data_IF_201283962791
#
_entry.id   IF_201283962791
#
_cell.length_a   1.000
_cell.length_b   1.000
_cell.length_c   1.000
_cell.angle_alpha   90.00
_cell.angle_beta   90.00
_cell.angle_gamma   90.00
#
_symmetry.space_group_name_H-M   'P 1'
#
loop_
_entity.id
_entity.type
_entity.pdbx_description
1 polymer ?
#
# COMPACT_ATOMS: atom_id res chain seq x y z
N UNK A 1 8.26 8.73 6.03
CA UNK A 1 8.82 7.58 5.42
C UNK A 1 8.00 6.64 4.11
N UNK A 2 8.28 6.97 3.38
CA UNK A 2 7.44 6.92 2.64
C UNK A 2 6.66 5.14 2.29
N UNK A 3 6.75 4.05 2.88
CA UNK A 3 6.04 2.83 2.95
C UNK A 3 5.69 3.18 4.56
N UNK A 4 5.52 4.31 5.56
CA UNK A 4 4.85 4.39 6.56
C UNK A 4 6.10 3.44 7.33
N UNK A 5 7.74 3.38 7.51
CA UNK A 5 8.42 2.18 8.04
C UNK A 5 8.63 1.51 7.14
N UNK A 6 9.60 0.20 7.16
CA UNK A 6 9.43 -0.91 7.09
C UNK A 6 10.53 -1.05 5.65
N UNK A 7 10.05 -1.07 4.17
CA UNK A 7 10.46 -1.36 3.54
C UNK A 7 11.13 0.61 3.18
N UNK A 8 10.97 1.21 3.34
CA UNK A 8 11.41 2.54 2.77
C UNK A 8 12.42 2.91 3.27
N UNK A 9 13.04 4.06 2.17
CA UNK A 9 13.87 5.08 2.82
C UNK A 9 15.02 4.34 2.68
N UNK A 10 16.31 5.40 3.48
CA UNK A 10 17.89 4.89 4.08
C UNK A 10 18.50 4.22 3.20
N UNK A 11 18.92 3.18 3.09
CA UNK A 11 19.95 2.57 2.14
C UNK A 11 18.76 1.83 1.20
N UNK A 12 17.46 1.80 1.12
CA UNK A 12 16.82 1.34 0.18
C UNK A 12 16.94 2.17 -1.12
N UNK A 13 16.96 3.44 -0.83
CA UNK A 13 17.33 3.77 -1.65
C UNK A 13 18.42 3.87 -3.06
N UNK A 14 19.68 3.60 -2.41
CA UNK A 14 20.84 3.64 -2.60
C UNK A 14 20.42 2.27 -3.35
N UNK A 15 20.50 0.74 -2.08
CA UNK A 15 20.48 -0.10 -3.08
C UNK A 15 19.38 -0.72 -3.90
N UNK A 16 18.26 -0.34 -4.22
CA UNK A 16 17.42 -0.49 -5.12
C UNK A 16 17.81 0.36 -6.54
N UNK A 17 17.96 1.70 -6.47
CA UNK A 17 18.67 2.43 -7.40
C UNK A 17 19.88 1.93 -8.16
N UNK A 18 20.52 1.22 -7.65
CA UNK A 18 22.03 1.04 -8.31
C UNK A 18 21.79 -0.74 -8.15
N UNK A 19 21.15 -1.72 -7.85
CA UNK A 19 20.92 -2.89 -7.38
C UNK A 19 20.03 -3.09 -8.51
N UNK A 20 19.24 -2.39 -8.70
CA UNK A 20 18.12 -2.40 -10.38
C UNK A 20 17.00 -3.49 -10.28
N UNK A 21 16.80 -4.50 -11.55
CA UNK A 21 15.47 -5.09 -10.85
C UNK A 21 15.74 -6.18 -9.81
N UNK A 22 16.81 -6.61 -9.80
CA UNK A 22 17.30 -8.03 -9.48
C UNK A 22 16.89 -7.82 -7.53
N UNK A 23 17.06 -6.48 -7.22
CA UNK A 23 17.19 -6.02 -5.58
C UNK A 23 15.41 -5.50 -5.57
N UNK A 24 14.69 -4.94 -6.29
CA UNK A 24 13.93 -3.85 -6.22
C UNK A 24 12.73 -5.81 -6.44
N UNK A 25 12.40 -6.50 -7.76
CA UNK A 25 12.18 -8.20 -7.44
C UNK A 25 12.13 -9.03 -5.97
N UNK A 26 13.41 -9.06 -5.71
CA UNK A 26 13.89 -9.71 -4.20
C UNK A 26 13.05 -9.12 -3.17
N UNK A 27 13.54 -8.15 -2.52
CA UNK A 27 12.90 -7.52 -1.46
C UNK A 27 11.49 -7.36 -1.11
N UNK A 28 10.84 -7.03 -2.57
CA UNK A 28 9.15 -6.95 -2.52
C UNK A 28 8.49 -8.24 -2.66
N UNK A 29 9.44 -9.33 -3.44
CA UNK A 29 8.63 -10.75 -3.06
C UNK A 29 9.14 -11.22 -1.66
N UNK A 30 9.78 -10.77 -0.68
CA UNK A 30 10.52 -11.06 0.13
C UNK A 30 9.53 -10.42 1.30
N UNK A 31 9.05 -9.21 1.01
CA UNK A 31 8.23 -8.44 1.43
C UNK A 31 6.42 -8.87 1.91
N UNK A 32 6.33 -9.74 0.21
CA UNK A 32 4.96 -10.07 0.33
C UNK A 32 5.32 -11.64 1.32
N UNK A 33 6.33 -11.99 0.95
CA UNK A 33 6.21 -13.76 1.53
C UNK A 33 6.48 -13.78 3.34
N UNK A 34 7.01 -12.76 3.67
CA UNK A 34 7.10 -12.64 4.90
C UNK A 34 5.50 -12.02 5.82
N UNK A 35 4.33 -12.13 5.27
CA UNK A 35 3.46 -11.24 5.46
C UNK A 35 3.44 -9.60 5.41
N UNK A 36 2.95 -8.91 4.49
CA UNK A 36 2.89 -7.79 4.48
C UNK A 36 2.94 -6.94 5.87
N UNK A 37 1.80 -7.59 6.82
CA UNK A 37 1.37 -6.86 8.05
C UNK A 37 2.68 -6.65 9.48
N UNK A 38 3.60 -7.61 8.70
CA UNK A 38 4.53 -8.08 10.10
C UNK A 38 5.87 -6.56 9.28
N UNK A 39 5.68 -6.43 8.22
CA UNK A 39 6.80 -5.51 7.37
C UNK A 39 6.30 -3.97 7.75
N UNK A 40 5.17 -3.61 7.74
CA UNK A 40 4.50 -2.52 7.71
C UNK A 40 4.60 -1.64 9.19
N UNK A 41 5.42 -0.39 9.02
CA UNK A 41 5.10 0.30 10.07
C UNK A 41 6.59 -0.32 11.57
N UNK A 42 7.02 -1.50 10.67
CA UNK A 42 8.00 -1.48 11.51
C UNK A 42 9.76 -1.62 11.05
N UNK A 43 10.55 -1.61 11.74
CA UNK A 43 11.72 -0.85 11.59
C UNK A 43 12.72 -2.39 11.50
N UNK A 44 12.62 -3.68 12.08
CA UNK A 44 13.30 -4.37 12.23
C UNK A 44 12.10 -5.53 11.71
N UNK A 45 12.74 -5.54 10.46
CA UNK A 45 12.08 -6.63 9.31
C UNK A 45 13.05 -7.62 8.32
N UNK A 46 13.05 -8.65 7.86
CA UNK A 46 13.80 -9.52 6.61
C UNK A 46 14.39 -8.52 5.77
N UNK A 47 13.35 -7.62 4.91
CA UNK A 47 13.50 -6.74 3.96
C UNK A 47 14.69 -5.78 4.21
N UNK A 48 14.43 -5.30 5.38
CA UNK A 48 15.76 -4.14 6.24
C UNK A 48 17.19 -5.23 6.40
N UNK A 49 16.90 -6.13 6.89
CA UNK A 49 17.90 -6.75 7.20
C UNK A 49 18.63 -7.28 6.05
N UNK A 50 17.97 -7.15 4.45
CA UNK A 50 18.77 -7.22 2.76
C UNK A 50 19.48 -5.97 2.50
N UNK A 51 18.98 -4.48 3.34
CA UNK A 51 19.24 -3.95 2.71
C UNK A 51 20.52 -3.64 4.27
N UNK A 52 20.44 -3.31 5.24
CA UNK A 52 21.38 -3.32 6.30
C UNK A 52 22.54 -4.37 5.74
N UNK A 53 22.33 -5.67 5.49
CA UNK A 53 24.20 -6.45 4.81
C UNK A 53 24.34 -6.00 3.17
N UNK A 54 23.26 -5.24 2.76
CA UNK A 54 23.75 -4.44 1.34
C UNK A 54 24.52 -3.31 1.83
N UNK A 55 24.62 -2.55 2.72
CA UNK A 55 25.11 -1.30 3.42
C UNK A 55 26.82 -1.85 3.59
N UNK A 56 26.25 -2.87 4.63
CA UNK A 56 27.84 -3.37 5.24
C UNK A 56 28.62 -4.11 4.31
N UNK A 57 28.31 -4.37 3.39
CA UNK A 57 29.10 -5.35 2.75
C UNK A 57 29.70 -4.46 1.22
N UNK A 58 28.54 -2.92 0.83
CA UNK A 58 28.80 -2.87 -0.73
C UNK A 58 28.64 -1.94 -0.44
N UNK A 59 29.06 -0.93 0.45
CA UNK A 59 28.76 0.68 0.79
C UNK A 59 29.76 1.31 1.41
N UNK A 60 30.57 0.08 2.18
CA UNK A 60 31.43 0.97 3.55
C UNK A 60 32.49 2.25 2.70
N UNK A 61 33.04 2.28 1.84
CA UNK A 61 33.80 2.78 1.12
C UNK A 61 33.16 3.80 -0.07
N UNK A 62 31.57 3.79 0.39
CA UNK A 62 30.86 5.12 -0.62
C UNK A 62 30.88 6.20 0.61
N UNK A 63 31.35 7.50 -0.01
CA UNK A 63 31.00 8.62 1.01
C UNK A 63 29.08 9.17 0.51
N UNK A 64 28.64 8.58 2.07
CA UNK A 64 27.23 8.83 2.06
C UNK A 64 26.73 9.78 3.26
N UNK A 65 25.78 10.54 2.71
CA UNK A 65 25.27 11.26 3.82
C UNK A 65 23.91 11.19 3.51
N UNK A 66 22.73 10.72 4.51
CA UNK A 66 21.28 10.63 4.13
C UNK A 66 20.86 12.31 5.06
N UNK A 67 19.59 12.47 4.28
CA UNK A 67 18.89 12.92 4.70
C UNK A 67 17.47 12.73 4.86
N UNK A 68 16.79 12.80 5.99
CA UNK A 68 15.65 12.12 6.43
C UNK A 68 14.35 12.84 6.64
N UNK A 69 13.38 13.06 5.68
CA UNK A 69 12.55 14.09 6.13
C UNK A 69 11.10 13.07 6.94
N UNK A 70 10.44 13.57 7.76
CA UNK A 70 9.22 13.51 8.10
C UNK A 70 8.30 14.45 8.12
N UNK A 71 7.29 13.70 7.13
CA UNK A 71 6.54 14.75 6.46
C UNK A 71 4.71 14.05 6.60
N UNK A 72 3.69 14.74 6.76
CA UNK A 72 2.59 14.06 6.56
C UNK A 72 1.32 14.94 6.26
N UNK A 73 0.17 15.04 5.43
CA UNK A 73 -0.56 16.08 5.38
C UNK A 73 -1.32 16.09 6.48
N UNK A 74 -2.24 17.71 6.49
CA UNK A 74 -2.49 18.84 7.07
C UNK A 74 -3.23 19.32 6.29
N UNK A 75 -4.78 18.70 6.56
CA UNK A 75 -5.29 20.78 5.95
C UNK A 75 -5.56 20.09 4.28
N UNK A 76 -4.77 19.39 3.70
CA UNK A 76 -4.80 19.41 2.16
C UNK A 76 -3.08 20.28 2.11
N UNK A 77 -2.35 20.31 2.97
CA UNK A 77 -1.04 20.80 3.29
C UNK A 77 0.00 19.82 3.80
N UNK A 78 1.20 19.74 2.91
CA UNK A 78 2.47 19.28 3.75
C UNK A 78 2.79 19.47 5.09
N UNK A 79 2.47 18.90 6.15
CA UNK A 79 3.27 19.11 7.17
C UNK A 79 4.77 18.63 7.43
N UNK A 80 6.02 19.55 7.53
CA UNK A 80 7.07 18.77 7.97
C UNK A 80 6.86 18.84 9.47
N UNK A 81 8.00 17.75 9.88
CA UNK A 81 7.82 17.00 11.47
C UNK A 81 9.09 17.02 11.52
N UNK A 82 10.39 16.68 11.35
CA UNK A 82 11.16 16.68 10.98
C UNK A 82 12.43 15.86 9.98
N UNK A 83 13.49 16.84 10.38
CA UNK A 83 14.44 16.86 9.12
C UNK A 83 15.43 15.86 10.09
N UNK A 84 16.30 14.57 9.79
CA UNK A 84 17.43 13.95 10.32
C UNK A 84 18.79 13.91 9.26
N UNK A 85 19.78 14.17 9.80
CA UNK A 85 20.75 13.85 8.77
C UNK A 85 22.01 13.02 9.72
N UNK A 86 23.21 12.41 8.25
CA UNK A 86 23.80 11.64 9.37
C UNK A 86 24.04 10.70 8.13
N UNK A 87 25.70 9.92 8.40
CA UNK A 87 25.73 8.37 7.96
C UNK A 87 25.54 6.86 8.42
N UNK A 88 24.92 7.01 9.57
CA UNK A 88 24.71 6.24 9.94
C UNK A 88 22.83 5.67 10.75
N UNK A 89 22.44 4.25 10.71
CA UNK A 89 21.70 3.56 10.87
C UNK A 89 20.59 4.53 11.77
N UNK A 90 21.48 5.06 12.62
CA UNK A 90 20.57 6.15 14.09
C UNK A 90 19.82 6.98 13.37
N UNK A 91 19.88 7.45 12.13
CA UNK A 91 19.84 8.70 11.11
C UNK A 91 18.35 8.09 10.95
N UNK A 92 18.43 7.02 10.04
CA UNK A 92 17.01 6.06 10.18
C UNK A 92 16.07 5.70 11.20
N UNK A 93 16.99 5.49 12.28
CA UNK A 93 15.93 4.91 13.24
C UNK A 93 15.34 6.34 13.89
N UNK A 94 16.03 7.19 14.05
CA UNK A 94 15.19 8.75 14.93
C UNK A 94 14.21 9.08 13.73
N UNK A 95 14.31 9.12 12.54
CA UNK A 95 12.97 9.36 11.87
C UNK A 95 12.09 8.47 11.44
N UNK A 96 12.34 7.03 11.41
CA UNK A 96 11.14 6.12 11.62
C UNK A 96 10.92 6.41 13.41
N UNK A 97 11.40 6.69 14.42
CA UNK A 97 10.41 6.81 15.34
C UNK A 97 9.56 7.69 15.44
N UNK A 98 9.92 9.02 14.66
CA UNK A 98 9.29 9.78 14.59
C UNK A 98 8.41 9.70 13.90
N UNK A 99 8.19 8.99 12.56
CA UNK A 99 7.04 8.76 12.10
C UNK A 99 6.17 7.58 12.14
N UNK A 100 6.59 6.72 12.93
CA UNK A 100 5.70 5.70 14.08
C UNK A 100 4.48 6.52 14.43
N UNK A 101 4.70 8.07 15.15
CA UNK A 101 4.08 8.77 15.71
C UNK A 101 3.46 9.73 15.33
N UNK A 102 3.52 9.69 14.05
CA UNK A 102 3.21 10.93 12.76
C UNK A 102 2.36 9.92 12.00
N UNK A 103 2.53 8.99 11.57
CA UNK A 103 2.30 8.50 10.64
C UNK A 103 1.50 6.82 10.52
N UNK A 104 1.50 6.55 11.77
CA UNK A 104 0.96 5.80 12.31
C UNK A 104 -0.90 5.75 12.99
N UNK A 105 -1.90 5.79 12.46
CA UNK A 105 -2.83 5.66 13.20
C UNK A 105 -3.47 4.52 14.10
N UNK A 106 -3.46 4.80 15.18
CA UNK A 106 -3.84 3.61 16.36
C UNK A 106 -5.36 3.55 16.35
N UNK A 107 -6.35 2.60 15.81
CA UNK A 107 -7.93 2.90 15.96
C UNK A 107 -7.97 1.91 16.62
N UNK A 108 -8.84 2.59 17.43
CA UNK A 108 -9.99 2.08 19.20
C UNK A 108 -10.21 0.91 19.05
N UNK A 109 -10.57 0.51 17.79
CA UNK A 109 -11.25 -0.92 17.39
C UNK A 109 -10.89 -1.16 15.81
N UNK A 110 -11.31 -2.46 15.66
CA UNK A 110 -11.54 -2.85 13.94
C UNK A 110 -12.87 -2.30 13.55
N UNK A 111 -12.39 -1.57 12.08
CA UNK A 111 -14.30 -1.45 11.61
C UNK A 111 -14.30 -2.38 10.80
N UNK A 112 -15.90 -2.67 10.89
CA UNK A 112 -16.33 -3.75 9.90
C UNK A 112 -16.52 -3.21 8.76
N UNK A 113 -16.36 -1.32 8.32
CA UNK A 113 -16.31 -1.40 7.35
C UNK A 113 -15.22 0.43 7.38
N UNK A 114 -14.31 -0.23 6.33
CA UNK A 114 -13.39 1.35 5.85
C UNK A 114 -13.65 1.76 4.69
N UNK A 115 -14.09 2.76 4.10
CA UNK A 115 -14.62 3.64 3.25
C UNK A 115 -12.94 4.35 2.70
N UNK A 116 -12.01 3.82 1.81
CA UNK A 116 -11.13 4.55 1.34
C UNK A 116 -10.90 5.69 0.17
N UNK A 117 -10.48 6.46 0.16
CA UNK A 117 -10.68 7.55 -1.51
C UNK A 117 -9.49 7.73 -1.77
N UNK A 118 -9.71 7.43 -3.26
CA UNK A 118 -8.18 7.53 -3.86
C UNK A 118 -8.37 9.08 -4.70
N UNK A 119 -7.73 9.51 -4.97
CA UNK A 119 -7.77 11.22 -5.49
C UNK A 119 -7.19 10.71 -6.86
N UNK A 120 -8.15 11.37 -7.83
CA UNK A 120 -8.36 11.00 -9.54
C UNK A 120 -7.30 11.39 -9.95
N UNK A 121 -6.17 12.24 -9.70
CA UNK A 121 -5.20 13.26 -10.30
C UNK A 121 -4.06 12.51 -9.79
N UNK A 122 -3.87 11.55 -9.12
CA UNK A 122 -2.87 10.97 -8.38
C UNK A 122 -3.19 9.65 -9.12
N UNK A 123 -4.27 8.73 -8.84
CA UNK A 123 -4.37 7.48 -8.59
C UNK A 123 -4.99 6.98 -10.14
N UNK A 124 -4.31 6.79 -11.16
CA UNK A 124 -4.60 6.63 -12.29
C UNK A 124 -4.71 5.22 -12.74
N UNK A 125 -4.24 3.58 -11.78
CA UNK A 125 -3.79 2.45 -12.11
C UNK A 125 -4.37 1.71 -10.90
N UNK A 126 -4.94 0.96 -10.52
CA UNK A 126 -4.85 -0.36 -9.18
C UNK A 126 -3.47 -0.69 -8.85
N UNK A 127 -2.22 -0.52 -9.61
CA UNK A 127 -1.02 -0.89 -8.91
C UNK A 127 -0.84 0.18 -7.75
N UNK A 128 -1.02 1.76 -8.23
CA UNK A 128 -0.35 2.71 -7.32
C UNK A 128 -1.47 2.84 -6.37
N UNK A 129 -2.77 2.41 -6.16
CA UNK A 129 -4.25 2.57 -5.62
C UNK A 129 -4.38 1.81 -4.84
N UNK A 130 -3.65 0.27 -5.20
CA UNK A 130 -3.76 -0.67 -3.73
C UNK A 130 -3.11 -0.08 -2.77
N UNK A 131 -2.30 0.80 -2.89
CA UNK A 131 -1.66 1.29 -1.42
C UNK A 131 -3.27 1.34 0.02
N UNK A 132 -4.57 1.35 -0.97
CA UNK A 132 -5.68 1.80 0.21
C UNK A 132 -5.44 0.04 0.62
N UNK A 133 -5.23 -0.90 0.37
CA UNK A 133 -5.69 -1.80 0.51
C UNK A 133 -4.69 -2.31 2.00
N UNK A 134 -3.19 -2.34 1.25
CA UNK A 134 -2.44 -3.02 2.45
C UNK A 134 -2.32 -1.73 3.27
N UNK A 135 -2.44 -0.43 3.55
CA UNK A 135 -2.43 0.43 4.63
C UNK A 135 -3.67 0.68 5.34
N UNK A 136 -4.55 -0.04 4.87
CA UNK A 136 -6.20 -0.15 5.88
C UNK A 136 -5.98 -1.88 6.49
N UNK A 137 -5.43 -2.43 5.56
CA UNK A 137 -6.15 -3.93 6.31
C UNK A 137 -5.67 -4.54 7.45
N UNK A 138 -5.23 -3.88 8.57
CA UNK A 138 -4.77 -4.33 9.87
C UNK A 138 -5.42 -3.59 10.63
N UNK A 139 -6.53 -2.60 10.18
CA UNK A 139 -7.58 -2.00 10.59
C UNK A 139 -9.04 -2.71 10.63
N UNK A 140 -8.92 -3.92 9.83
CA UNK A 140 -10.03 -4.14 9.55
C UNK A 140 -10.37 -5.64 9.77
N UNK A 141 -11.79 -5.42 10.12
CA UNK A 141 -12.42 -6.66 11.13
C UNK A 141 -12.15 -8.25 9.76
N UNK A 142 -12.32 -9.30 10.48
CA UNK A 142 -12.29 -10.67 9.78
C UNK A 142 -13.89 -10.51 9.28
N UNK A 143 -14.28 -10.83 8.02
CA UNK A 143 -15.58 -11.10 7.40
C UNK A 143 -16.08 -9.31 7.43
N UNK A 144 -14.91 -8.52 7.52
CA UNK A 144 -15.12 -6.91 7.53
C UNK A 144 -15.50 -6.29 5.66
N UNK A 145 -15.50 -5.03 5.15
CA UNK A 145 -15.41 -4.67 4.15
C UNK A 145 -14.08 -3.56 4.20
N UNK A 146 -13.69 -3.19 2.83
CA UNK A 146 -13.10 -2.27 2.15
C UNK A 146 -13.61 -1.73 0.82
N UNK A 147 -14.24 -0.49 1.19
CA UNK A 147 -14.38 0.20 -0.27
C UNK A 147 -13.58 1.16 -0.30
N UNK A 148 -13.24 1.26 -2.01
CA UNK A 148 -11.96 1.56 -2.21
C UNK A 148 -12.88 2.97 -3.34
N UNK A 149 -13.38 4.10 -3.36
CA UNK A 149 -13.53 5.21 -3.86
C UNK A 149 -12.82 5.48 -5.05
N UNK A 150 -12.71 5.40 -5.90
CA UNK A 150 -11.55 5.15 -7.07
C UNK A 150 -11.87 5.90 -8.61
N UNK A 151 -12.46 7.06 -8.47
CA UNK A 151 -12.45 7.74 -9.34
C UNK A 151 -11.95 7.68 -10.79
N UNK A 152 -10.26 8.10 -10.44
CA UNK A 152 -9.45 8.27 -11.58
C UNK A 152 -8.79 6.89 -12.31
N UNK A 153 -9.47 5.94 -11.42
CA UNK A 153 -8.55 4.56 -12.30
C UNK A 153 -9.07 3.88 -13.38
N UNK A 154 -8.34 3.62 -14.61
CA UNK A 154 -8.17 3.31 -15.53
C UNK A 154 -8.13 1.91 -15.94
N UNK A 155 -7.31 1.46 -14.87
CA UNK A 155 -6.84 -0.17 -15.56
C UNK A 155 -6.36 -0.77 -14.19
N UNK A 156 -5.38 -1.75 -14.49
CA UNK A 156 -4.79 -2.31 -13.25
C UNK A 156 -3.29 -1.83 -12.74
N UNK A 157 -2.74 -2.31 -14.08
CA UNK A 157 -0.85 -2.71 -14.14
C UNK A 157 -0.60 -0.71 -14.39
N UNK A 158 0.46 -1.09 -14.20
CA UNK A 158 1.61 0.17 -14.73
C UNK A 158 1.86 0.42 -16.21
N UNK A 159 1.72 -0.89 -16.50
CA UNK A 159 1.82 -1.26 -17.96
C UNK A 159 1.20 -2.15 -18.70
N UNK A 160 0.94 -2.10 -20.19
CA UNK A 160 0.01 -2.98 -20.93
C UNK A 160 0.48 -4.68 -20.05
N UNK A 161 1.86 -4.86 -20.28
CA UNK A 161 1.60 -6.16 -20.07
C UNK A 161 1.68 -6.53 -18.30
N UNK A 162 1.64 -5.84 -17.52
CA UNK A 162 1.43 -5.67 -16.52
C UNK A 162 -0.08 -5.76 -15.80
N UNK A 163 -0.96 -5.03 -16.67
CA UNK A 163 -2.44 -4.90 -16.58
C UNK A 163 -2.76 -6.11 -17.05
N UNK A 164 -2.58 -6.87 -18.25
CA UNK A 164 -2.82 -8.04 -18.90
C UNK A 164 -2.38 -9.30 -18.25
N UNK A 165 -1.50 -9.31 -17.29
CA UNK A 165 -1.54 -10.16 -16.25
C UNK A 165 -2.50 -10.14 -14.97
N UNK A 166 -2.86 -9.03 -14.41
CA UNK A 166 -3.55 -8.27 -13.43
C UNK A 166 -4.99 -9.13 -13.57
N UNK A 167 -5.09 -8.73 -14.87
CA UNK A 167 -6.65 -8.74 -15.44
C UNK A 167 -7.00 -10.23 -16.10
N UNK A 168 -5.72 -11.20 -16.24
CA UNK A 168 -5.96 -12.69 -16.40
C UNK A 168 -5.73 -13.78 -14.71
N UNK A 169 -5.02 -13.37 -14.15
CA UNK A 169 -5.31 -13.81 -12.73
C UNK A 169 -5.16 -13.31 -11.30
N UNK A 170 -5.89 -11.93 -11.45
CA UNK A 170 -6.25 -11.31 -10.44
C UNK A 170 -5.98 -11.46 -9.47
N UNK A 171 -6.35 -11.03 -8.34
CA UNK A 171 -5.92 -10.38 -6.26
C UNK A 171 -6.57 -11.57 -5.69
N UNK A 172 -6.14 -13.02 -5.74
CA UNK A 172 -6.41 -14.27 -4.99
C UNK A 172 -5.52 -14.82 -4.30
N UNK A 173 -4.78 -13.84 -3.53
CA UNK A 173 -3.89 -14.13 -2.27
C UNK A 173 -2.48 -15.38 -2.82
N UNK A 174 -2.11 -15.25 -1.98
CA UNK A 174 -0.80 -15.69 -1.31
C UNK A 174 -0.76 -17.57 -2.34
N UNK A 175 -1.52 -18.07 -1.86
CA UNK A 175 -1.02 -19.52 -2.12
C UNK A 175 -1.55 -19.56 -3.45
N UNK A 176 -2.30 -18.99 -4.24
CA UNK A 176 -2.91 -19.11 -5.82
C UNK A 176 -1.61 -18.49 -6.47
N UNK A 177 -1.30 -17.21 -5.97
CA UNK A 177 -0.19 -16.84 -6.91
C UNK A 177 0.81 -17.29 -6.63
N UNK A 178 1.57 -18.22 -5.73
CA UNK A 178 2.44 -18.76 -5.32
C UNK A 178 2.75 -20.36 -6.20
N UNK A 179 1.54 -21.02 -6.53
CA UNK A 179 1.22 -21.77 -7.68
C UNK A 179 1.46 -20.62 -9.18
N UNK A 180 0.93 -20.13 -9.70
CA UNK A 180 1.53 -19.20 -10.30
C UNK A 180 3.02 -19.51 -10.95
N UNK A 181 3.65 -19.26 -10.00
CA UNK A 181 5.05 -18.45 -9.82
C UNK A 181 6.03 -19.87 -9.97
N UNK A 182 5.52 -21.37 -9.33
CA UNK A 182 5.83 -22.31 -10.09
C UNK A 182 5.24 -22.69 -11.19
N UNK A 183 4.29 -22.49 -11.87
CA UNK A 183 3.96 -22.70 -13.12
C UNK A 183 4.69 -22.00 -14.42
N UNK A 184 5.77 -20.60 -13.62
CA UNK A 184 6.64 -20.12 -14.64
C UNK A 184 6.02 -18.69 -15.33
N UNK A 185 4.54 -18.63 -14.69
CA UNK A 185 3.43 -17.61 -15.44
C UNK A 185 4.10 -16.27 -15.49
N UNK A 186 4.89 -16.01 -13.94
CA UNK A 186 5.82 -14.42 -14.24
C UNK A 186 7.36 -14.71 -14.65
N UNK A 187 7.54 -14.77 -15.97
CA UNK A 187 8.95 -15.24 -16.24
C UNK A 187 9.77 -13.64 -16.19
N UNK A 188 10.76 -13.64 -15.10
CA UNK A 188 11.80 -12.39 -14.95
C UNK A 188 11.13 -11.59 -14.14
N UNK A 189 9.95 -11.69 -13.73
CA UNK A 189 9.53 -10.78 -12.85
C UNK A 189 8.78 -11.33 -11.53
N UNK A 190 9.18 -10.22 -10.44
CA UNK A 190 8.45 -11.06 -9.11
C UNK A 190 7.47 -10.01 -8.38
N UNK A 191 7.69 -8.52 -9.07
CA UNK A 191 6.85 -7.70 -8.90
C UNK A 191 5.94 -7.96 -9.06
N UNK A 192 5.39 -8.68 -10.01
CA UNK A 192 4.16 -8.27 -10.20
C UNK A 192 3.00 -9.64 -9.44
N UNK A 193 3.72 -10.67 -9.05
CA UNK A 193 3.18 -11.66 -8.09
C UNK A 193 3.12 -11.11 -6.48
N UNK A 194 4.20 -10.19 -6.22
CA UNK A 194 4.36 -9.70 -5.00
C UNK A 194 3.31 -8.42 -4.73
N UNK A 195 2.91 -8.12 -5.60
CA UNK A 195 2.00 -7.06 -5.93
C UNK A 195 0.32 -7.66 -5.90
N UNK A 196 0.04 -8.84 -6.67
CA UNK A 196 -0.77 -9.51 -6.09
C UNK A 196 -1.11 -9.90 -4.81
N UNK A 197 -0.20 -10.41 -4.22
CA UNK A 197 0.22 -10.88 -2.94
C UNK A 197 -0.63 -9.99 -2.09
N UNK A 198 0.24 -8.30 -2.22
CA UNK A 198 -0.30 -7.47 -1.91
C UNK A 198 -1.46 -6.68 -1.40
N UNK A 199 -2.01 -7.33 -2.54
CA UNK A 199 -3.57 -6.23 -2.86
C UNK A 199 -4.42 -7.57 -2.91
N UNK A 200 -4.05 -8.39 -2.37
CA UNK A 200 -5.57 -9.57 -1.83
C UNK A 200 -5.58 -9.27 -0.48
N UNK A 201 -6.78 -9.52 -0.01
CA UNK A 201 -7.33 -9.62 1.51
C UNK A 201 -7.24 -10.72 2.24
N UNK A 202 -6.30 -11.49 1.82
CA UNK A 202 -5.91 -13.31 2.25
C UNK A 202 -7.31 -13.78 2.20
N UNK A 203 -8.27 -13.53 1.97
CA UNK A 203 -9.82 -13.87 2.30
C UNK A 203 -10.08 -13.84 3.47
N UNK A 204 -9.50 -12.54 4.05
CA UNK A 204 -9.85 -11.85 5.54
C UNK A 204 -10.97 -11.05 5.27
N UNK A 205 -11.69 -9.93 4.58
CA UNK A 205 -12.57 -9.12 4.42
C UNK A 205 -12.68 -9.20 2.65
N UNK A 206 -13.62 -8.58 2.31
CA UNK A 206 -14.46 -7.80 0.78
C UNK A 206 -13.44 -6.77 0.40
N UNK A 207 -13.15 -6.85 -0.70
CA UNK A 207 -12.65 -6.16 -1.33
C UNK A 207 -13.95 -5.29 -2.61
N UNK A 208 -14.16 -3.93 -2.06
CA UNK A 208 -15.13 -3.07 -3.53
C UNK A 208 -14.33 -2.29 -3.47
N UNK A 209 -13.89 -1.99 -5.27
CA UNK A 209 -13.70 -1.01 -6.15
C UNK A 209 -14.54 -0.30 -6.67
N UNK A 210 -15.06 0.91 -6.06
CA UNK A 210 -15.78 2.08 -6.90
C UNK A 210 -15.33 2.67 -7.78
N UNK A 211 -15.13 2.63 -9.14
CA UNK A 211 -14.93 2.73 -10.39
C UNK A 211 -15.86 3.71 -11.27
N UNK A 212 -15.40 4.42 -12.14
CA UNK A 212 -16.20 4.81 -13.43
C UNK A 212 -16.55 3.32 -13.94
N UNK A 213 -17.35 2.93 -14.66
CA UNK A 213 -17.84 1.52 -15.65
C UNK A 213 -17.50 2.05 -16.70
N UNK A 214 -16.84 3.65 -17.28
CA UNK A 214 -16.37 3.61 -18.90
C UNK A 214 -15.05 3.67 -19.24
N UNK A 215 -14.34 3.62 -17.97
CA UNK A 215 -13.28 3.05 -17.65
C UNK A 215 -12.66 1.42 -17.29
N UNK A 216 -13.08 1.26 -16.53
CA UNK A 216 -13.09 -0.09 -15.51
C UNK A 216 -14.18 -0.88 -15.84
N UNK A 217 -14.58 -2.13 -16.47
CA UNK A 217 -15.75 -2.51 -16.69
C UNK A 217 -16.37 -3.35 -15.18
N UNK A 218 -17.02 -3.59 -14.68
CA UNK A 218 -17.77 -4.28 -13.71
C UNK A 218 -17.39 -5.68 -14.13
N UNK A 219 -16.96 -6.56 -15.27
CA UNK A 219 -16.70 -7.38 -14.94
C UNK A 219 -14.99 -7.42 -14.74
N UNK A 220 -14.45 -6.28 -15.53
CA UNK A 220 -12.97 -6.83 -15.64
C UNK A 220 -12.34 -6.74 -13.60
N UNK A 221 -13.34 -5.91 -13.20
CA UNK A 221 -12.87 -5.57 -11.55
C UNK A 221 -13.75 -7.00 -10.85
N UNK A 222 -14.49 -7.91 -10.92
CA UNK A 222 -15.08 -9.26 -10.74
C UNK A 222 -13.85 -10.14 -10.81
N UNK A 223 -13.45 -10.08 -12.15
CA UNK A 223 -12.36 -11.05 -13.00
C UNK A 223 -11.53 -10.86 -11.97
N UNK A 224 -11.40 -9.30 -11.97
CA UNK A 224 -9.62 -9.55 -10.47
C UNK A 224 -9.51 -9.98 -8.84
N UNK A 225 -11.02 -10.36 -8.95
CA UNK A 225 -11.26 -10.63 -7.47
C UNK A 225 -11.68 -9.65 -6.92
N UNK A 226 -12.31 -8.42 -7.32
CA UNK A 226 -12.89 -7.56 -6.15
C UNK A 226 -14.20 -7.39 -6.81
N UNK A 227 -14.88 -6.87 -5.48
CA UNK A 227 -16.78 -6.34 -5.68
C UNK A 227 -16.55 -4.91 -6.62
N UNK A 228 -17.52 -5.11 -7.14
CA UNK A 228 -18.04 -3.66 -8.45
C UNK A 228 -19.06 -2.94 -7.54
N UNK A 229 -18.32 -1.76 -7.31
CA UNK A 229 -19.70 -0.46 -7.22
C UNK A 229 -19.75 0.31 -8.67
N UNK A 230 -20.56 1.28 -8.82
CA UNK A 230 -20.33 2.35 -9.48
C UNK A 230 -19.82 3.39 -8.59
N UNK A 231 -18.82 4.19 -8.96
CA UNK A 231 -17.91 5.87 -8.06
C UNK A 231 -19.51 6.35 -7.75
N UNK A 232 -20.37 6.81 -8.62
CA UNK A 232 -21.00 7.84 -8.52
C UNK A 232 -22.21 6.74 -7.32
N UNK A 233 -22.93 5.98 -7.37
CA UNK A 233 -23.23 5.27 -5.89
C UNK A 233 -22.64 5.55 -5.18
N UNK A 234 -21.45 5.22 -5.34
CA UNK A 234 -20.31 5.11 -4.00
C UNK A 234 -20.24 6.54 -3.47
N UNK A 235 -19.95 7.20 -4.22
CA UNK A 235 -20.03 8.73 -3.81
C UNK A 235 -21.73 9.76 -3.30
N UNK A 236 -22.59 9.48 -3.76
CA UNK A 236 -23.96 9.64 -3.02
C UNK A 236 -24.34 8.42 -2.22
N UNK A 237 -23.55 7.48 -1.74
CA UNK A 237 -23.84 6.82 -0.65
C UNK A 237 -22.88 7.62 0.38
N UNK A 238 -21.61 7.72 0.50
CA UNK A 238 -20.36 8.06 0.49
C UNK A 238 -19.64 9.27 0.76
N UNK A 239 -20.19 10.51 0.83
CA UNK A 239 -19.64 11.73 0.58
C UNK A 239 -18.22 12.46 0.62
N UNK A 240 -17.83 11.81 0.66
CA UNK A 240 -16.02 11.39 1.48
C UNK A 240 -15.45 12.76 1.35
N UNK A 241 -15.66 13.73 -0.28
CA UNK A 241 -14.92 14.66 -0.01
C UNK A 241 -15.57 15.79 1.27
N UNK A 242 -16.75 15.93 1.50
CA UNK A 242 -17.13 16.40 2.50
C UNK A 242 -17.41 15.93 4.29
N UNK A 243 -16.94 14.79 4.09
CA UNK A 243 -16.49 13.82 5.61
C UNK A 243 -15.10 14.10 6.35
N UNK A 244 -15.11 14.03 7.38
CA UNK A 244 -13.66 13.70 8.08
C UNK A 244 -13.01 12.71 8.15
N UNK A 245 -11.96 12.79 7.96
CA UNK A 245 -11.20 11.08 7.63
C UNK A 245 -11.39 10.49 9.68
N UNK A 246 -11.70 9.01 10.35
CA UNK A 246 -12.05 8.57 11.25
C UNK A 246 -13.67 7.96 10.99
N UNK A 247 -13.83 7.47 12.49
CA UNK A 247 -15.04 7.10 12.58
C UNK A 247 -16.23 8.27 11.94
N UNK A 248 -17.62 7.70 11.48
CA UNK A 248 -18.32 8.40 10.93
C UNK A 248 -19.76 7.30 11.20
N UNK A 249 -21.04 8.16 11.06
CA UNK A 249 -22.19 7.41 11.31
C UNK A 249 -23.08 7.79 10.05
N UNK A 250 -23.59 6.87 9.50
CA UNK A 250 -24.05 7.47 8.26
C UNK A 250 -25.66 7.70 8.77
N UNK A 251 -26.40 7.80 7.74
CA UNK A 251 -27.57 8.03 7.68
C UNK A 251 -28.90 7.32 8.31
N UNK A 252 -28.26 5.66 7.85
CA UNK A 252 -28.98 4.78 7.65
C UNK A 252 -28.30 4.14 9.27
N UNK A 253 -27.67 4.33 9.95
CA UNK A 253 -27.01 4.22 10.81
C UNK A 253 -25.61 3.08 10.94
N UNK A 254 -25.41 2.97 9.73
CA UNK A 254 -23.99 2.48 9.50
C UNK A 254 -22.97 3.03 9.66
N UNK A 255 -21.90 2.59 10.44
CA UNK A 255 -21.00 3.29 11.37
C UNK A 255 -19.76 2.45 10.06
N UNK A 256 -19.19 3.60 9.49
CA UNK A 256 -18.00 3.37 8.65
C UNK A 256 -16.34 4.14 9.37
N UNK A 257 -15.81 3.50 8.73
CA UNK A 257 -13.80 4.52 9.12
C UNK A 257 -14.18 4.73 7.80
N UNK A 258 -13.90 6.44 7.72
CA UNK A 258 -12.98 7.28 6.47
C UNK A 258 -11.70 7.33 6.47
N UNK A 259 -11.25 6.98 5.18
CA UNK A 259 -9.41 7.83 4.72
C UNK A 259 -9.29 8.22 3.72
N UNK A 260 -9.44 9.75 3.75
CA UNK A 260 -9.30 10.00 2.85
C UNK A 260 -7.96 9.78 1.88
N UNK A 261 -7.33 9.93 2.40
CA UNK A 261 -5.57 9.98 1.87
C UNK A 261 -4.81 8.30 2.36
N UNK A 262 -5.23 7.18 2.02
CA UNK A 262 -4.44 6.36 2.00
C UNK A 262 -3.02 5.81 1.96
N UNK A 263 -2.63 6.13 0.95
CA UNK A 263 -1.73 6.75 0.27
C UNK A 263 -0.46 7.00 1.60
N UNK A 264 -0.55 7.90 2.58
CA UNK A 264 0.60 9.10 3.46
C UNK A 264 0.32 8.24 4.79
N UNK A 265 -0.70 7.35 5.50
CA UNK A 265 -0.82 6.69 6.32
C UNK A 265 -0.41 5.20 6.31
N UNK A 266 -0.67 4.31 8.01
CA UNK A 266 -0.91 3.06 8.52
C UNK A 266 -1.84 3.27 9.27
N UNK A 267 -2.41 2.43 9.15
CA UNK A 267 -3.93 1.93 10.18
C UNK A 267 -4.03 0.85 10.84
N UNK A 268 -3.91 0.66 11.85
CA UNK A 268 -3.73 -0.01 12.63
C UNK A 268 -4.91 -0.31 13.83
N UNK A 269 -5.33 -1.49 13.96
CA UNK A 269 -6.58 -1.69 14.88
C UNK A 269 -6.05 -2.96 16.07
#
# INVERSE_FOLDING_TARGET
PHEVIGMSNYTKNILVGLGGRPMINGTHMLGALCNLETIMGNTDTPVRAVFDYGEEHFLQNVPLAYILTVASEQEGRTALHGIFTGASRQVYEHAAALAKRRCITQVERRAKKVVAYLEPEEFSTAWVGNKAIYRTRMMIEDGGELLVIAPGIKGFGENPEVDGLIRRYGYRGTPYTMELMEKGVFPGSAMVPAHMIHSSSEGRFTITYAVNPEHVSQEDIRRVGYEFMDVKDALARYPVLGMEDGWQVMEDGEEVYVVKAPALGLWRG
#
